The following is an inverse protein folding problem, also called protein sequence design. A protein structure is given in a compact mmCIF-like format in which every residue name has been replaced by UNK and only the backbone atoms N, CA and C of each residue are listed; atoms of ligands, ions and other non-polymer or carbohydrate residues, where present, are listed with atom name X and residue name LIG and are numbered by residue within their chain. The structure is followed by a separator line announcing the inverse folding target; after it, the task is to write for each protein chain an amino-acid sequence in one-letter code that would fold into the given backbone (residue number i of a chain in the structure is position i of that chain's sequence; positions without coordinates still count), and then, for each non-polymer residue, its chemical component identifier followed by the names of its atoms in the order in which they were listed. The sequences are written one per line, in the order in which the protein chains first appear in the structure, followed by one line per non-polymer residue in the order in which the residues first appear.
data_IF_073736998442
#
_entry.id   IF_073736998442
#
_cell.length_a   1.000
_cell.length_b   1.000
_cell.length_c   1.000
_cell.angle_alpha   90.00
_cell.angle_beta   90.00
_cell.angle_gamma   90.00
#
_symmetry.space_group_name_H-M   'P 1'
#
loop_
_entity.id
_entity.type
_entity.pdbx_description
1 polymer ?
#
# COMPACT_ATOMS: atom_id res chain seq x y z
N UNK A 1 54.40 -8.20 -1.77
CA UNK A 1 54.39 -7.50 -1.85
C UNK A 1 53.23 -7.70 -1.41
N UNK A 2 52.50 -7.00 -1.41
CA UNK A 2 51.84 -7.24 -1.57
C UNK A 2 50.64 -6.98 -0.98
N UNK A 3 49.84 -6.78 -0.53
CA UNK A 3 49.24 -6.77 -0.18
C UNK A 3 48.06 -7.09 -0.25
N UNK A 4 47.44 -7.00 0.20
CA UNK A 4 46.49 -6.43 -0.57
C UNK A 4 45.62 -6.38 0.19
N UNK A 5 44.80 -5.50 0.04
CA UNK A 5 43.44 -4.95 0.71
C UNK A 5 42.40 -5.45 1.11
N UNK A 6 42.03 -6.39 1.28
CA UNK A 6 41.23 -7.03 1.63
C UNK A 6 40.22 -6.62 2.28
N UNK A 7 40.34 -5.72 3.15
CA UNK A 7 39.55 -5.17 3.87
C UNK A 7 38.80 -4.08 2.97
N UNK A 8 38.49 -4.01 2.10
CA UNK A 8 37.84 -3.62 1.08
C UNK A 8 36.90 -3.76 1.54
N UNK A 9 36.65 -5.10 0.88
CA UNK A 9 35.36 -5.88 1.14
C UNK A 9 34.10 -5.71 2.19
N UNK A 10 34.59 -5.55 3.52
CA UNK A 10 33.43 -5.64 4.90
C UNK A 10 32.43 -4.60 4.89
N UNK A 11 33.19 -3.62 3.84
CA UNK A 11 32.09 -2.59 4.19
C UNK A 11 30.83 -2.43 3.31
N UNK A 12 30.66 -3.17 2.66
CA UNK A 12 28.97 -3.59 1.89
C UNK A 12 28.95 -3.79 2.24
N UNK A 13 28.28 -4.62 3.36
CA UNK A 13 27.42 -5.59 3.92
C UNK A 13 26.64 -4.50 5.07
N UNK A 14 27.13 -3.43 5.40
CA UNK A 14 26.43 -2.14 5.96
C UNK A 14 25.17 -1.82 5.08
N UNK A 15 24.84 -2.42 4.33
CA UNK A 15 23.48 -1.82 3.67
C UNK A 15 22.11 -2.51 4.09
N UNK A 16 21.18 -2.30 3.72
CA UNK A 16 20.56 -3.11 3.59
C UNK A 16 19.70 -3.29 4.69
N UNK A 17 19.86 -2.86 5.82
CA UNK A 17 18.84 -3.01 6.95
C UNK A 17 18.16 -2.25 6.88
N UNK A 18 17.68 -1.95 6.44
CA UNK A 18 16.90 -0.44 6.30
C UNK A 18 15.52 -1.68 7.04
N UNK A 19 15.41 -0.63 8.42
CA UNK A 19 13.71 -0.92 9.33
C UNK A 19 13.18 -0.42 8.42
N UNK A 20 12.19 -1.13 8.09
CA UNK A 20 10.95 -0.29 7.60
C UNK A 20 9.58 -0.24 8.36
N UNK A 21 8.83 0.75 8.57
CA UNK A 21 8.13 1.15 9.73
C UNK A 21 6.76 0.52 8.70
N UNK A 22 6.01 0.28 9.46
CA UNK A 22 4.87 0.05 9.21
C UNK A 22 4.31 0.84 7.94
N UNK A 23 3.83 0.35 6.77
CA UNK A 23 3.69 1.24 5.80
C UNK A 23 2.15 1.59 5.51
N UNK A 24 1.69 2.92 5.38
CA UNK A 24 0.43 2.95 5.11
C UNK A 24 -0.02 2.40 3.94
N UNK A 25 -1.10 2.32 3.54
CA UNK A 25 -1.27 1.95 2.11
C UNK A 25 -0.62 3.24 0.70
N UNK A 26 -0.95 2.36 -0.09
CA UNK A 26 -0.01 3.46 -1.21
C UNK A 26 -0.66 4.53 -1.57
N UNK A 27 -0.15 5.90 -2.02
CA UNK A 27 -0.74 6.58 -2.05
C UNK A 27 -0.85 6.70 -3.39
N UNK A 28 -2.88 7.21 -4.08
CA UNK A 28 -3.49 7.45 -4.74
C UNK A 28 -4.18 8.92 -4.81
N UNK A 29 -4.09 9.26 -6.26
CA UNK A 29 -5.18 10.12 -6.22
C UNK A 29 -6.84 10.21 -5.96
N UNK A 30 -7.12 10.72 -5.48
CA UNK A 30 -8.46 10.24 -4.98
C UNK A 30 -9.80 10.05 -5.77
N UNK A 31 -9.93 11.14 -6.60
CA UNK A 31 -10.55 11.45 -8.07
C UNK A 31 -10.14 10.09 -9.10
N UNK A 32 -9.11 10.05 -9.47
CA UNK A 32 -8.78 8.90 -10.08
C UNK A 32 -8.98 7.52 -9.69
N UNK A 33 -8.97 7.81 -8.44
CA UNK A 33 -9.34 5.97 -7.55
C UNK A 33 -11.06 6.02 -7.72
N UNK A 34 -11.70 6.88 -7.70
CA UNK A 34 -13.28 6.81 -7.16
C UNK A 34 -13.67 6.49 -8.76
N UNK A 35 -12.85 7.20 -10.00
CA UNK A 35 -13.38 7.01 -11.04
C UNK A 35 -13.14 5.62 -11.58
N UNK A 36 -12.09 4.74 -11.44
CA UNK A 36 -11.40 3.53 -11.60
C UNK A 36 -12.05 2.49 -11.10
N UNK A 37 -12.33 2.52 -9.62
CA UNK A 37 -12.81 1.35 -9.15
C UNK A 37 -13.88 1.29 -8.77
N UNK A 38 -15.06 0.09 -9.73
CA UNK A 38 -16.07 0.08 -9.67
C UNK A 38 -16.53 -1.23 -8.73
N UNK A 39 -17.26 -0.24 -8.00
CA UNK A 39 -17.77 -2.21 -7.23
C UNK A 39 -18.51 -3.54 -8.00
N UNK A 40 -17.80 -4.71 -8.27
CA UNK A 40 -18.28 -5.43 -9.19
C UNK A 40 -18.23 -5.51 -9.92
N UNK A 41 -16.91 -4.94 -10.32
CA UNK A 41 -16.14 -4.74 -11.94
C UNK A 41 -15.00 -4.80 -12.15
N UNK A 42 -14.56 -3.85 -11.08
CA UNK A 42 -12.55 -3.51 -11.37
C UNK A 42 -12.10 -4.72 -10.46
N UNK A 43 -11.23 -5.49 -10.97
CA UNK A 43 -10.40 -6.48 -10.88
C UNK A 43 -9.15 -6.20 -9.59
N UNK A 44 -8.78 -7.21 -9.24
CA UNK A 44 -7.03 -7.13 -9.10
C UNK A 44 -6.29 -6.63 -9.81
N UNK A 45 -6.63 -7.49 -11.15
CA UNK A 45 -5.24 -6.86 -12.28
C UNK A 45 -5.26 -5.37 -12.31
N UNK A 46 -6.36 -5.16 -12.58
CA UNK A 46 -6.58 -4.01 -13.35
C UNK A 46 -6.10 -2.76 -11.77
N UNK A 47 -6.62 -3.20 -10.69
CA UNK A 47 -5.62 -2.10 -9.25
C UNK A 47 -4.52 -2.68 -9.44
N UNK A 48 -3.91 -3.79 -9.72
CA UNK A 48 -2.34 -3.42 -9.96
C UNK A 48 -1.77 -2.61 -11.16
N UNK A 49 -2.53 -2.76 -12.13
CA UNK A 49 -2.07 -2.06 -13.41
C UNK A 49 -2.55 -0.21 -13.06
N UNK A 50 -3.34 0.08 -12.20
CA UNK A 50 -3.34 1.42 -12.19
C UNK A 50 -2.78 2.05 -11.30
N UNK A 51 -2.57 1.41 -9.91
CA UNK A 51 -2.28 1.93 -8.48
C UNK A 51 -1.38 1.52 -8.40
N UNK A 52 -0.57 -0.12 -8.33
CA UNK A 52 0.16 -0.69 -7.72
C UNK A 52 -0.11 -1.02 -6.79
N UNK A 53 0.74 -2.14 -6.60
CA UNK A 53 0.68 -3.11 -5.32
C UNK A 53 0.29 -1.89 -3.77
N UNK A 54 -0.31 -2.60 -2.86
CA UNK A 54 -0.55 -1.99 -1.71
C UNK A 54 -0.56 -3.01 -0.69
N UNK A 55 -0.75 -2.68 0.41
CA UNK A 55 -1.23 -3.24 1.80
C UNK A 55 -2.32 -4.19 1.17
N UNK A 56 -2.30 -5.29 1.82
CA UNK A 56 -3.28 -6.23 2.11
C UNK A 56 -3.22 -7.33 2.82
N UNK A 57 -4.71 -7.80 3.48
CA UNK A 57 -4.86 -9.05 4.06
C UNK A 57 -5.59 -10.32 3.64
N UNK A 58 -5.26 -11.12 3.65
CA UNK A 58 -6.24 -12.61 3.11
C UNK A 58 -7.07 -13.38 4.09
N UNK A 59 -8.12 -13.42 3.94
CA UNK A 59 -8.83 -13.68 5.21
C UNK A 59 -8.64 -15.17 4.41
N UNK A 60 -9.30 -16.10 5.51
CA UNK A 60 -9.70 -17.31 5.59
C UNK A 60 -10.35 -17.18 4.36
N UNK A 61 -11.77 -16.93 4.23
CA UNK A 61 -12.38 -17.07 3.16
C UNK A 61 -11.98 -17.20 1.95
N UNK A 62 -10.72 -16.65 1.32
CA UNK A 62 -10.80 -16.11 0.29
C UNK A 62 -10.56 -14.58 -0.06
N UNK A 63 -11.44 -13.85 0.77
CA UNK A 63 -11.60 -12.38 0.49
C UNK A 63 -10.42 -11.82 0.47
N UNK A 64 -10.11 -10.64 0.20
CA UNK A 64 -8.53 -9.82 0.41
C UNK A 64 -9.43 -8.48 0.87
N UNK A 65 -8.46 -8.18 1.95
CA UNK A 65 -8.63 -6.69 2.18
C UNK A 65 -7.62 -6.05 1.33
N UNK A 66 -8.36 -4.58 0.75
CA UNK A 66 -6.69 -3.70 0.22
C UNK A 66 -6.54 -2.45 0.85
N UNK A 67 -5.95 -1.54 0.97
CA UNK A 67 -5.86 -0.29 1.88
C UNK A 67 -5.06 0.62 1.04
N UNK A 68 -5.59 1.32 0.04
CA UNK A 68 -4.73 2.60 -0.34
C UNK A 68 -4.92 4.02 0.62
N UNK A 69 -4.02 4.73 0.30
CA UNK A 69 -4.23 6.33 0.89
C UNK A 69 -4.73 7.32 0.05
N UNK A 70 -5.23 7.86 0.08
CA UNK A 70 -5.34 9.19 -0.76
C UNK A 70 -5.51 10.57 -0.44
N UNK A 71 -4.64 11.55 -1.00
CA UNK A 71 -4.39 12.82 -0.17
C UNK A 71 -5.85 13.29 -0.90
N UNK A 72 -6.43 14.26 0.01
CA UNK A 72 -7.60 14.92 0.19
C UNK A 72 -7.06 16.64 -0.08
N UNK A 73 -7.75 17.60 -0.58
CA UNK A 73 -7.68 18.19 -0.75
C UNK A 73 -7.45 18.86 0.85
N UNK A 74 -6.97 20.05 1.23
CA UNK A 74 -6.32 20.32 2.77
C UNK A 74 -5.26 19.70 3.37
N UNK A 75 -4.81 18.80 2.85
CA UNK A 75 -4.15 17.79 3.48
C UNK A 75 -4.34 16.62 4.51
N UNK A 76 -5.33 16.21 4.61
CA UNK A 76 -5.70 15.68 5.49
C UNK A 76 -5.71 14.25 4.43
N UNK A 77 -5.46 13.09 4.89
CA UNK A 77 -5.09 12.07 4.10
C UNK A 77 -7.03 11.42 4.20
N UNK A 78 -7.38 10.51 3.21
CA UNK A 78 -8.29 9.59 3.59
C UNK A 78 -7.53 8.08 3.74
N UNK A 79 -8.21 7.06 3.91
CA UNK A 79 -7.62 5.92 3.55
C UNK A 79 -8.95 4.95 2.47
N UNK A 80 -8.43 4.71 1.82
CA UNK A 80 -9.08 3.47 0.58
C UNK A 80 -9.68 1.96 1.15
N UNK A 81 -10.79 1.50 1.49
CA UNK A 81 -10.24 0.21 1.84
C UNK A 81 -11.22 -0.67 0.91
N UNK A 82 -10.85 -1.38 0.21
CA UNK A 82 -11.58 -2.25 -0.54
C UNK A 82 -11.42 -3.90 -0.08
N UNK A 83 -12.46 -4.58 -0.84
CA UNK A 83 -12.69 -5.46 -0.23
C UNK A 83 -12.73 -6.50 -1.50
N UNK A 84 -12.24 -7.53 -1.86
CA UNK A 84 -12.02 -8.28 -2.78
C UNK A 84 -12.78 -9.82 -2.73
N UNK A 85 -13.18 -10.38 -3.66
CA UNK A 85 -14.00 -11.29 -3.35
C UNK A 85 -12.99 -13.09 -4.01
N UNK A 86 -13.23 -13.79 -4.10
CA UNK A 86 -12.35 -14.90 -4.07
C UNK A 86 -11.94 -14.70 -5.36
N UNK A 87 -12.63 -14.35 -6.62
CA UNK A 87 -12.39 -14.37 -7.63
C UNK A 87 -11.23 -12.49 -8.29
N UNK A 88 -10.73 -12.08 -7.07
CA UNK A 88 -10.42 -10.33 -6.90
C UNK A 88 -10.92 -9.95 -7.66
N UNK A 89 -11.99 -9.91 -7.79
CA UNK A 89 -13.25 -8.68 -8.06
C UNK A 89 -13.74 -7.90 -6.73
N UNK A 90 -13.39 -6.42 -6.95
CA UNK A 90 -13.93 -5.85 -5.74
C UNK A 90 -15.60 -5.57 -5.43
N UNK A 91 -15.45 -5.72 -4.71
CA UNK A 91 -17.13 -5.82 -4.35
C UNK A 91 -17.53 -5.04 -3.32
N UNK A 92 -17.13 -4.10 -2.50
CA UNK A 92 -17.22 -3.10 -1.92
C UNK A 92 -16.28 -1.83 -1.58
N UNK A 93 -15.98 -0.57 -1.79
CA UNK A 93 -15.53 -0.18 -1.03
C UNK A 93 -15.37 1.04 -0.22
N UNK A 94 -14.72 1.29 0.50
CA UNK A 94 -14.84 2.37 1.57
C UNK A 94 -13.93 3.51 1.71
N UNK A 95 -14.66 4.63 2.33
CA UNK A 95 -13.45 5.83 2.20
C UNK A 95 -13.56 6.01 3.88
N UNK A 96 -12.54 6.29 4.38
CA UNK A 96 -12.68 6.83 5.80
C UNK A 96 -11.69 7.83 5.98
N UNK A 97 -11.59 8.81 6.94
CA UNK A 97 -10.82 9.67 6.99
C UNK A 97 -9.68 9.42 7.74
N UNK A 98 -8.41 9.35 7.50
CA UNK A 98 -7.31 9.29 7.92
C UNK A 98 -7.56 9.96 9.64
N UNK A 99 -7.40 8.69 10.45
CA UNK A 99 -7.30 9.90 12.21
C UNK A 99 -5.92 10.11 12.27
N UNK A 100 -5.78 11.68 12.41
CA UNK A 100 -4.39 11.77 13.13
C UNK A 100 -4.43 11.00 14.16
N UNK A 101 -4.10 10.37 14.43
CA UNK A 101 -3.78 9.60 15.42
C UNK A 101 -3.20 10.13 16.71
N UNK A 102 -2.61 10.64 16.14
CA UNK A 102 -2.15 11.79 17.30
C UNK A 102 -2.98 12.16 17.92
N UNK A 103 -3.34 12.46 17.83
CA UNK A 103 -4.25 12.95 18.36
C UNK A 103 -4.68 12.55 19.53
N UNK A 104 -4.29 12.60 20.13
CA UNK A 104 -4.17 12.12 21.35
C UNK A 104 -4.58 12.43 21.93
N UNK A 105 -4.61 12.84 22.29
CA UNK A 105 -4.33 13.28 23.01
C UNK A 105 -3.96 13.76 23.56
#
# INVERSE_FOLDING_TARGET
MKRLPACLIAALLLAGCATQAPQPGTVVAADKFTQLVVPGRTTRAELLAAFGPTRSVVFDSGYESWLYSATAGGGHGEELVLLLDRDGIVRKMRRRPAYPTDVQR
#
